data_IF_761481143470
#
_entry.id   IF_761481143470
#
_cell.length_a   1.000
_cell.length_b   1.000
_cell.length_c   1.000
_cell.angle_alpha   90.00
_cell.angle_beta   90.00
_cell.angle_gamma   90.00
#
_symmetry.space_group_name_H-M   'P 1'
#
loop_
_entity.id
_entity.type
_entity.pdbx_description
1 polymer ?
#
# COMPACT_ATOMS: atom_id res chain seq x y z
N UNK A 1 -5.57 26.61 -12.77
CA UNK A 1 -4.43 26.22 -11.54
C UNK A 1 -3.99 24.81 -11.37
N UNK A 2 -3.05 23.81 -11.41
CA UNK A 2 -2.79 22.51 -11.73
C UNK A 2 -2.85 21.91 -10.27
N UNK A 3 -4.05 21.75 -9.14
CA UNK A 3 -3.83 21.72 -8.27
C UNK A 3 -3.62 19.77 -7.82
N UNK A 4 -4.19 19.32 -8.49
CA UNK A 4 -3.85 17.78 -9.34
C UNK A 4 -2.37 17.30 -9.10
N UNK A 5 -1.55 17.73 -9.79
CA UNK A 5 -0.08 17.73 -9.67
C UNK A 5 0.31 18.16 -9.04
N UNK A 6 0.32 19.81 -8.25
CA UNK A 6 0.98 19.92 -6.97
C UNK A 6 0.49 19.05 -5.37
N UNK A 7 -0.91 18.94 -5.56
CA UNK A 7 -1.20 17.82 -4.34
C UNK A 7 -1.03 16.66 -4.45
N UNK A 8 -0.46 15.86 -5.82
CA UNK A 8 0.37 14.67 -5.66
C UNK A 8 1.68 14.72 -5.46
N UNK A 9 2.48 15.77 -6.27
CA UNK A 9 3.59 15.76 -5.41
C UNK A 9 3.91 16.16 -3.69
N UNK A 10 3.36 16.62 -3.30
CA UNK A 10 3.01 17.28 -1.81
C UNK A 10 2.77 15.83 -1.57
N UNK A 11 1.88 14.85 -1.81
CA UNK A 11 1.28 13.96 -1.41
C UNK A 11 2.45 12.68 -1.13
N UNK A 12 2.69 12.34 -2.25
CA UNK A 12 3.92 11.48 -2.50
C UNK A 12 5.38 12.06 -1.84
N UNK A 13 5.86 13.25 -2.02
CA UNK A 13 6.99 13.33 -1.48
C UNK A 13 6.61 13.72 0.45
N UNK A 14 5.29 14.13 0.61
CA UNK A 14 5.30 14.61 1.70
C UNK A 14 5.13 13.14 2.37
N UNK A 15 4.27 11.93 1.88
CA UNK A 15 3.98 10.65 2.56
C UNK A 15 5.22 10.05 2.65
N UNK A 16 6.17 10.04 1.73
CA UNK A 16 7.48 9.36 1.80
C UNK A 16 8.63 9.47 2.70
N UNK A 17 8.50 10.75 2.82
CA UNK A 17 9.70 11.87 3.38
C UNK A 17 8.87 11.55 5.26
N UNK A 18 7.85 11.47 4.98
CA UNK A 18 7.37 11.05 6.66
C UNK A 18 7.53 9.28 7.16
N UNK A 19 7.38 8.86 5.83
CA UNK A 19 7.08 7.41 5.52
C UNK A 19 8.52 6.90 6.42
N UNK A 20 9.93 7.79 5.29
CA UNK A 20 11.12 7.30 5.56
C UNK A 20 11.17 8.09 7.81
N UNK A 21 11.11 9.33 7.43
CA UNK A 21 11.44 9.80 8.94
C UNK A 21 11.28 8.86 9.94
N UNK A 22 9.49 8.19 9.81
CA UNK A 22 8.92 7.37 10.62
C UNK A 22 9.58 5.67 10.67
N UNK A 23 10.46 5.35 9.65
CA UNK A 23 10.74 3.95 9.44
C UNK A 23 11.94 3.95 10.48
N UNK A 24 12.55 5.02 10.04
CA UNK A 24 13.99 5.52 10.87
C UNK A 24 14.06 5.99 12.41
N UNK A 25 12.87 6.28 12.34
CA UNK A 25 12.98 7.15 14.29
C UNK A 25 12.75 5.93 14.97
N UNK A 26 14.00 5.87 16.18
CA UNK A 26 13.46 4.65 17.53
C UNK A 26 12.68 5.24 18.15
N UNK A 27 12.07 7.05 18.30
CA UNK A 27 10.95 7.21 19.31
C UNK A 27 9.68 6.96 18.50
N UNK A 28 8.34 6.24 19.07
CA UNK A 28 7.17 6.36 18.44
C UNK A 28 6.98 8.24 18.63
N UNK A 29 6.25 8.58 17.53
CA UNK A 29 5.62 9.79 18.08
C UNK A 29 4.07 9.79 17.29
N UNK A 30 3.04 9.61 18.02
CA UNK A 30 1.21 10.28 17.85
C UNK A 30 1.00 10.91 16.46
N UNK A 31 2.02 12.38 16.62
CA UNK A 31 2.12 13.25 15.85
C UNK A 31 2.19 12.89 14.57
N UNK A 32 2.98 12.48 14.38
CA UNK A 32 3.98 11.77 12.83
C UNK A 32 3.25 11.34 12.31
N UNK A 33 2.61 9.61 12.87
CA UNK A 33 1.67 9.40 12.11
C UNK A 33 0.21 9.34 12.12
N UNK A 34 -0.10 10.60 12.71
CA UNK A 34 -1.75 11.52 12.53
C UNK A 34 -1.09 12.80 10.81
N UNK A 35 -0.28 12.92 10.67
CA UNK A 35 0.56 14.04 10.20
C UNK A 35 0.46 13.07 8.77
N UNK A 36 1.25 11.97 8.79
CA UNK A 36 1.39 11.22 7.37
C UNK A 36 -0.05 11.03 6.96
N UNK A 37 -0.71 10.30 8.23
CA UNK A 37 -2.38 10.16 7.65
C UNK A 37 -2.91 11.06 7.16
N UNK A 38 -2.51 12.33 7.49
CA UNK A 38 -3.49 13.55 6.50
C UNK A 38 -2.43 13.80 5.04
N UNK A 39 -1.62 14.08 5.07
CA UNK A 39 -0.52 13.73 3.73
C UNK A 39 -0.82 12.95 3.05
N UNK A 40 -1.51 11.50 3.19
CA UNK A 40 -1.44 10.44 2.51
C UNK A 40 -3.38 10.35 2.33
N UNK A 41 -3.82 10.87 3.20
CA UNK A 41 -5.34 11.41 3.02
C UNK A 41 -5.50 12.08 1.84
N UNK A 42 -4.82 13.00 1.65
CA UNK A 42 -4.44 14.33 0.63
C UNK A 42 -4.01 13.86 -0.53
N UNK A 43 -3.20 12.94 -0.83
CA UNK A 43 -2.72 11.97 -2.09
C UNK A 43 -3.27 11.30 -2.34
N UNK A 44 -4.16 10.11 -1.63
CA UNK A 44 -4.92 9.37 -1.92
C UNK A 44 -6.64 10.20 -2.92
N UNK A 45 -6.86 11.11 -1.79
CA UNK A 45 -8.04 11.77 -2.23
C UNK A 45 -7.57 12.49 -3.43
N UNK A 46 -6.64 12.93 -3.90
CA UNK A 46 -6.17 14.15 -5.30
C UNK A 46 -6.10 12.39 -6.25
N UNK A 47 -5.58 11.33 -6.05
CA UNK A 47 -5.34 9.97 -7.02
C UNK A 47 -6.68 10.04 -6.82
N UNK A 48 -8.10 9.48 -6.17
CA UNK A 48 -9.20 8.78 -6.67
C UNK A 48 -9.82 9.87 -6.90
N UNK A 49 -9.64 10.99 -7.37
CA UNK A 49 -10.52 12.01 -7.83
C UNK A 49 -9.97 11.60 -9.02
N UNK A 50 -8.77 12.17 -9.69
CA UNK A 50 -8.82 11.74 -10.90
C UNK A 50 -8.62 10.11 -11.42
N UNK A 51 -8.87 9.07 -11.18
CA UNK A 51 -9.30 8.14 -11.54
C UNK A 51 -11.16 8.06 -11.62
N UNK A 52 -11.44 8.74 -10.97
CA UNK A 52 -12.86 9.24 -10.89
C UNK A 52 -13.87 9.78 -12.27
N UNK A 53 -12.77 10.52 -12.26
CA UNK A 53 -12.97 11.53 -13.69
C UNK A 53 -12.88 11.03 -15.00
N UNK A 54 -12.32 10.07 -15.02
CA UNK A 54 -12.50 8.61 -16.25
C UNK A 54 -12.61 7.53 -16.17
N UNK A 55 -13.03 7.19 -14.49
CA UNK A 55 -14.04 5.59 -14.52
C UNK A 55 -14.70 5.63 -13.48
N UNK A 56 -16.05 6.56 -13.76
CA UNK A 56 -16.68 6.50 -12.56
C UNK A 56 -17.04 5.58 -11.80
N UNK A 57 -17.47 6.01 -10.71
CA UNK A 57 -17.75 4.87 -9.42
C UNK A 57 -16.33 3.73 -9.09
N UNK A 58 -15.24 3.97 -9.81
CA UNK A 58 -14.29 3.32 -9.27
C UNK A 58 -13.71 3.13 -7.93
N UNK A 59 -13.82 4.32 -7.26
CA UNK A 59 -13.21 4.81 -5.93
C UNK A 59 -14.74 4.05 -5.34
N UNK A 60 -15.95 3.95 -5.07
CA UNK A 60 -16.47 2.87 -4.27
C UNK A 60 -16.18 1.40 -3.85
N UNK A 61 -15.49 0.93 -5.19
CA UNK A 61 -15.53 -0.70 -6.14
C UNK A 61 -14.18 -0.77 -4.79
N UNK A 62 -13.12 0.10 -5.39
CA UNK A 62 -12.06 0.31 -4.45
C UNK A 62 -11.97 0.08 -3.36
N UNK A 63 -12.81 0.80 -3.07
CA UNK A 63 -13.12 1.04 -0.87
C UNK A 63 -13.96 -0.10 -0.59
N UNK A 64 -14.29 -1.03 -1.40
CA UNK A 64 -15.50 -2.19 -1.07
C UNK A 64 -14.53 -3.48 -1.23
N UNK A 65 -13.77 -3.69 -2.42
CA UNK A 65 -12.86 -4.52 -2.59
C UNK A 65 -11.60 -4.77 -1.27
N UNK A 66 -10.81 -3.04 -0.93
CA UNK A 66 -10.17 -3.22 0.24
C UNK A 66 -10.36 -3.68 1.54
N UNK A 67 -12.00 -3.35 1.97
CA UNK A 67 -12.58 -3.58 2.93
C UNK A 67 -12.68 -5.20 2.88
N UNK A 68 -13.18 -5.57 2.11
CA UNK A 68 -13.38 -7.02 2.02
C UNK A 68 -11.85 -7.89 2.21
N UNK A 69 -11.33 -7.19 1.23
CA UNK A 69 -9.86 -8.10 1.64
C UNK A 69 -8.87 -7.77 2.86
N UNK A 70 -9.09 -6.86 3.60
CA UNK A 70 -9.14 -6.51 4.44
C UNK A 70 -9.75 -7.43 5.53
N UNK A 71 -10.93 -7.89 5.81
CA UNK A 71 -12.10 -8.74 6.68
C UNK A 71 -11.85 -9.92 6.22
N UNK A 72 -11.19 -10.49 5.26
CA UNK A 72 -11.15 -11.82 4.67
C UNK A 72 -9.87 -11.76 5.41
N UNK A 73 -8.36 -11.20 5.09
CA UNK A 73 -7.35 -11.36 5.76
C UNK A 73 -6.96 -11.46 7.27
N UNK A 74 -7.80 -10.55 7.99
CA UNK A 74 -8.32 -10.91 9.40
C UNK A 74 -8.93 -11.81 9.74
N UNK A 75 -9.78 -12.30 9.09
CA UNK A 75 -10.91 -13.22 10.01
C UNK A 75 -9.73 -14.90 9.41
N UNK A 76 -9.30 -15.07 8.63
CA UNK A 76 -7.88 -16.15 7.64
C UNK A 76 -6.76 -16.05 8.94
N UNK A 77 -6.44 -14.84 9.03
CA UNK A 77 -5.27 -14.53 10.21
C UNK A 77 -6.13 -14.93 11.85
N UNK A 78 -6.97 -14.96 12.17
CA UNK A 78 -7.98 -14.76 13.28
C UNK A 78 -8.00 -16.53 13.70
N UNK A 79 -8.69 -17.07 12.40
CA UNK A 79 -9.25 -18.46 12.07
C UNK A 79 -7.59 -19.43 12.83
N UNK A 80 -6.29 -19.07 12.41
CA UNK A 80 -5.50 -19.91 13.32
C UNK A 80 -4.82 -20.74 11.89
N UNK A 81 -5.67 -21.09 10.80
CA UNK A 81 -5.41 -21.79 9.56
C UNK A 81 -4.03 -21.42 9.09
N UNK A 82 -3.92 -19.92 9.19
CA UNK A 82 -2.61 -19.28 8.47
C UNK A 82 -1.88 -18.85 9.73
N UNK A 83 -0.91 -19.39 9.50
CA UNK A 83 0.48 -19.05 10.25
C UNK A 83 1.58 -18.13 9.58
N UNK A 84 1.46 -17.47 10.31
CA UNK A 84 3.41 -16.73 10.02
C UNK A 84 4.40 -17.43 10.84
N UNK A 85 4.72 -18.03 9.67
CA UNK A 85 6.03 -19.00 9.70
C UNK A 85 7.31 -18.17 9.06
N UNK A 86 8.40 -18.42 9.49
CA UNK A 86 9.97 -17.48 9.17
C UNK A 86 9.92 -18.11 7.48
N UNK A 87 9.88 -18.98 6.95
CA UNK A 87 9.60 -19.01 5.65
C UNK A 87 8.59 -18.41 4.92
N UNK A 88 7.53 -18.29 5.67
CA UNK A 88 6.75 -17.27 4.82
C UNK A 88 6.86 -15.57 4.89
N UNK A 89 7.31 -15.15 6.17
CA UNK A 89 8.03 -14.36 5.78
C UNK A 89 9.19 -13.86 4.81
N UNK A 90 9.99 -14.93 4.85
CA UNK A 90 11.31 -14.93 3.89
C UNK A 90 10.94 -14.34 2.58
N UNK A 91 9.54 -15.09 1.90
CA UNK A 91 9.05 -15.66 1.23
C UNK A 91 8.92 -13.31 0.39
N UNK A 92 8.09 -13.55 1.91
CA UNK A 92 6.90 -12.01 1.36
C UNK A 92 8.12 -10.94 1.68
N UNK A 93 8.97 -10.90 2.15
CA UNK A 93 10.32 -10.20 2.46
C UNK A 93 10.85 -9.98 0.79
N UNK A 94 11.28 -11.37 0.31
CA UNK A 94 11.93 -11.28 -0.77
C UNK A 94 10.94 -10.75 -1.99
N UNK A 95 9.63 -11.40 -1.88
CA UNK A 95 8.71 -10.52 -3.03
C UNK A 95 8.88 -9.39 -2.92
N UNK A 96 8.50 -8.95 -1.79
CA UNK A 96 8.30 -7.52 -1.51
C UNK A 96 9.86 -6.28 -2.30
N UNK A 97 10.85 -6.93 -2.28
CA UNK A 97 12.11 -6.33 -2.51
C UNK A 97 12.00 -6.84 -4.35
N UNK A 98 11.11 -7.60 -4.72
CA UNK A 98 11.34 -7.84 -6.28
C UNK A 98 10.37 -6.92 -6.92
N UNK A 99 9.48 -6.93 -5.58
CA UNK A 99 8.25 -5.95 -6.48
C UNK A 99 8.99 -4.44 -6.69
N UNK A 100 9.67 -3.72 -5.23
CA UNK A 100 10.18 -2.35 -5.11
C UNK A 100 11.32 -2.41 -6.75
N UNK A 101 12.19 -3.70 -7.06
CA UNK A 101 13.06 -3.61 -8.09
C UNK A 101 12.67 -3.12 -9.31
N UNK A 102 11.31 -3.79 -9.55
CA UNK A 102 10.44 -3.63 -10.63
C UNK A 102 9.78 -2.16 -10.93
N UNK A 103 9.61 -1.62 -9.45
CA UNK A 103 9.32 -0.40 -9.58
C UNK A 103 10.13 0.79 -10.06
N UNK A 104 11.80 0.81 -9.84
CA UNK A 104 12.58 1.36 -9.65
C UNK A 104 12.72 0.76 -11.42
N UNK A 105 13.10 -0.43 -12.05
CA UNK A 105 13.46 -0.77 -13.47
C UNK A 105 12.44 0.18 -13.85
N UNK A 106 11.09 0.22 -13.86
CA UNK A 106 9.86 0.79 -14.83
C UNK A 106 9.84 2.41 -14.52
N UNK A 107 10.45 3.35 -13.42
CA UNK A 107 10.76 4.10 -13.35
C UNK A 107 12.21 4.46 -14.76
N UNK A 108 13.18 3.88 -14.50
CA UNK A 108 14.84 4.00 -15.05
C UNK A 108 13.66 4.06 -16.86
N UNK A 109 12.99 2.83 -16.96
CA UNK A 109 12.19 2.95 -18.20
C UNK A 109 12.04 3.91 -18.35
N UNK A 110 11.12 4.45 -18.11
CA UNK A 110 10.14 5.84 -18.48
C UNK A 110 11.08 6.89 -18.67
N UNK A 111 11.89 7.07 -18.16
CA UNK A 111 12.90 8.24 -18.29
C UNK A 111 14.04 7.93 -19.62
N UNK A 112 13.94 6.89 -19.88
CA UNK A 112 14.75 6.36 -20.95
C UNK A 112 13.99 6.19 -22.48
N UNK A 113 12.75 5.67 -22.18
CA UNK A 113 12.27 5.22 -23.42
C UNK A 113 10.77 5.81 -23.55
N UNK A 114 10.39 6.39 -22.55
CA UNK A 114 9.35 7.60 -22.78
C UNK A 114 8.06 6.15 -22.00
N UNK A 115 8.44 5.16 -21.96
CA UNK A 115 7.29 3.99 -21.48
C UNK A 115 7.80 3.54 -19.93
N UNK A 116 6.86 2.98 -19.43
CA UNK A 116 7.13 2.31 -18.35
C UNK A 116 6.53 0.84 -18.43
N UNK A 117 7.44 -0.24 -17.40
CA UNK A 117 7.47 -1.22 -17.46
C UNK A 117 5.72 -1.96 -17.42
N UNK A 118 4.81 -0.72 -16.54
CA UNK A 118 3.45 -1.00 -16.68
C UNK A 118 2.90 -0.93 -18.03
N UNK A 119 3.30 -0.40 -18.67
CA UNK A 119 2.74 0.49 -20.33
C UNK A 119 2.46 -0.88 -21.18
N UNK A 120 4.01 -1.76 -21.07
CA UNK A 120 4.24 -2.94 -22.15
C UNK A 120 3.05 -4.16 -22.00
N UNK A 121 2.67 -3.91 -22.93
CA UNK A 121 2.31 -5.23 -23.41
C UNK A 121 1.33 -6.54 -21.91
N UNK A 122 0.44 -5.57 -21.47
CA UNK A 122 -0.84 -6.11 -20.77
C UNK A 122 -0.26 -6.91 -19.16
N UNK A 123 1.24 -6.68 -19.15
CA UNK A 123 2.07 -6.90 -18.15
C UNK A 123 1.66 -5.80 -17.02
N UNK A 124 0.99 -4.97 -17.05
CA UNK A 124 0.46 -3.99 -16.17
C UNK A 124 -0.40 -4.71 -15.40
N UNK A 125 -1.39 -5.62 -15.82
CA UNK A 125 -2.42 -6.38 -14.71
C UNK A 125 -1.96 -6.96 -14.35
N UNK A 126 -1.16 -8.06 -14.59
CA UNK A 126 -0.47 -8.89 -13.85
C UNK A 126 0.36 -8.26 -12.69
N UNK A 127 1.29 -7.00 -12.74
CA UNK A 127 2.00 -7.13 -11.57
C UNK A 127 1.18 -5.96 -10.78
N UNK A 128 0.45 -5.48 -11.28
CA UNK A 128 -0.71 -4.58 -10.35
C UNK A 128 -1.65 -5.44 -9.37
N UNK A 129 -1.70 -7.38 -9.94
CA UNK A 129 -2.65 -7.62 -9.31
C UNK A 129 -1.52 -8.18 -8.52
N UNK A 130 -0.40 -8.86 -8.56
CA UNK A 130 0.89 -9.42 -7.93
C UNK A 130 1.17 -8.54 -6.87
N UNK A 131 1.02 -7.25 -6.92
CA UNK A 131 0.91 -6.28 -5.95
C UNK A 131 -0.20 -6.15 -5.19
N UNK A 132 -1.49 -6.27 -5.27
CA UNK A 132 -2.57 -6.43 -4.63
C UNK A 132 -2.44 -7.22 -3.72
N UNK A 133 -2.04 -8.92 -4.10
CA UNK A 133 -2.44 -10.13 -3.69
C UNK A 133 -1.01 -9.59 -2.53
N UNK A 134 0.02 -9.58 -2.76
CA UNK A 134 1.10 -9.28 -1.48
C UNK A 134 0.91 -8.25 -0.92
N UNK A 135 0.24 -7.02 -0.47
CA UNK A 135 -0.24 -6.32 0.25
C UNK A 135 -1.25 -6.94 0.86
N UNK A 136 -2.08 -7.32 0.36
CA UNK A 136 -3.01 -8.29 1.41
C UNK A 136 -2.49 -9.46 2.25
N UNK A 137 -1.63 -10.10 1.81
CA UNK A 137 -0.94 -11.21 2.54
C UNK A 137 -0.10 -10.34 3.52
N UNK A 138 0.68 -9.12 3.20
CA UNK A 138 1.20 -8.12 4.18
C UNK A 138 0.47 -7.77 5.50
N UNK A 139 -0.96 -7.75 5.12
CA UNK A 139 -1.87 -7.37 6.81
C UNK A 139 -1.62 -8.97 7.17
N UNK A 140 -1.29 -9.97 7.10
CA UNK A 140 -1.23 -10.73 7.46
C UNK A 140 0.49 -10.86 9.10
N UNK A 141 1.12 -10.36 8.28
CA UNK A 141 2.67 -10.29 8.92
C UNK A 141 2.22 -8.93 9.83
N UNK A 142 1.57 -7.52 9.30
CA UNK A 142 1.26 -6.71 10.60
C UNK A 142 0.82 -7.05 11.66
N UNK A 143 -0.79 -8.19 11.29
CA UNK A 143 -1.57 -8.74 12.31
C UNK A 143 -0.41 -9.85 13.18
N UNK A 144 0.06 -10.25 12.46
CA UNK A 144 1.41 -11.37 13.83
C UNK A 144 2.10 -10.63 14.44
N UNK A 145 2.55 -9.11 13.95
CA UNK A 145 3.55 -8.45 14.39
C UNK A 145 2.64 -8.14 15.53
N UNK A 146 1.41 -7.46 15.50
CA UNK A 146 0.49 -6.63 16.36
C UNK A 146 0.61 -8.03 17.27
N UNK A 147 0.07 -8.79 16.85
CA UNK A 147 -0.05 -9.99 18.13
C UNK A 147 0.90 -10.56 18.81
N UNK A 148 2.41 -10.70 18.77
CA UNK A 148 3.83 -10.54 19.24
C UNK A 148 4.19 -9.66 20.15
N UNK A 149 3.45 -8.35 19.52
CA UNK A 149 3.85 -6.95 19.86
C UNK A 149 3.20 -7.43 22.03
N UNK A 150 1.99 -7.41 21.38
CA UNK A 150 0.82 -7.54 23.01
C UNK A 150 1.28 -8.67 23.64
N UNK A 151 1.60 -10.08 23.17
CA UNK A 151 1.90 -10.65 23.51
C UNK A 151 3.47 -10.64 24.29
N UNK A 152 4.56 -9.80 24.14
CA UNK A 152 5.27 -9.54 24.82
C UNK A 152 5.50 -8.70 25.63
N UNK A 153 4.22 -8.13 25.92
CA UNK A 153 4.10 -7.32 26.37
C UNK A 153 4.54 -5.52 26.41
N UNK A 154 4.59 -5.47 25.01
CA UNK A 154 5.33 -4.09 24.68
C UNK A 154 4.41 -2.71 25.05
N UNK A 155 5.11 -1.74 25.37
CA UNK A 155 4.31 -0.31 25.91
C UNK A 155 3.65 -0.12 24.71
N UNK A 156 2.47 0.91 25.62
CA UNK A 156 1.33 1.30 24.79
C UNK A 156 1.47 2.33 23.65
N UNK A 157 2.55 2.97 23.58
CA UNK A 157 3.17 3.97 22.86
C UNK A 157 3.81 2.95 21.34
N UNK A 158 3.59 2.18 21.87
CA UNK A 158 3.86 1.04 20.10
C UNK A 158 2.64 0.47 19.62
N UNK A 159 1.51 0.93 19.58
CA UNK A 159 0.44 0.86 19.27
C UNK A 159 0.20 1.58 17.97
N UNK A 160 0.78 2.92 18.47
CA UNK A 160 0.72 3.83 17.35
C UNK A 160 2.03 3.43 15.68
N UNK A 161 2.76 2.74 16.41
CA UNK A 161 3.79 2.16 15.67
C UNK A 161 2.86 1.23 14.69
N UNK A 162 2.52 -0.15 15.34
CA UNK A 162 1.76 -0.72 14.63
C UNK A 162 0.33 -0.39 13.81
N UNK A 163 -0.37 0.70 14.26
CA UNK A 163 -1.52 1.09 13.77
C UNK A 163 -0.90 1.94 12.37
N UNK A 164 0.40 2.45 12.40
CA UNK A 164 1.67 3.37 10.91
C UNK A 164 1.42 1.94 10.13
N UNK A 165 2.07 1.13 10.58
CA UNK A 165 2.19 0.18 9.45
C UNK A 165 1.45 -0.47 8.79
N UNK A 166 0.30 -0.84 9.64
CA UNK A 166 -1.09 -1.41 9.01
C UNK A 166 -1.86 -0.68 8.20
N UNK A 167 -2.09 0.88 8.43
CA UNK A 167 -2.17 1.90 7.66
C UNK A 167 -1.33 2.12 6.42
N UNK A 168 -0.43 1.66 6.44
CA UNK A 168 0.61 1.96 5.12
C UNK A 168 0.47 1.08 4.16
N UNK A 169 0.13 -0.62 4.55
CA UNK A 169 -0.05 -1.87 4.15
C UNK A 169 -1.69 -1.45 3.62
N UNK A 170 -2.70 -0.73 4.08
CA UNK A 170 -4.18 -0.53 3.95
C UNK A 170 -4.03 0.39 2.39
N UNK A 171 -3.27 1.20 2.92
CA UNK A 171 -2.85 2.07 1.92
C UNK A 171 -2.32 1.48 0.61
N UNK A 172 -1.33 0.98 0.70
CA UNK A 172 -0.71 0.59 -0.34
C UNK A 172 -1.79 -0.41 -1.39
N UNK A 173 -2.06 -1.69 -0.17
CA UNK A 173 -3.43 -2.45 -1.01
C UNK A 173 -4.62 -1.61 -1.67
N UNK A 174 -4.74 -0.58 -1.16
CA UNK A 174 -6.12 0.29 -2.31
C UNK A 174 -5.45 0.38 -3.40
N UNK A 175 -4.30 1.13 -3.34
CA UNK A 175 -4.02 1.84 -4.61
C UNK A 175 -3.34 0.56 -6.05
N UNK A 176 -3.02 -0.48 -5.17
CA UNK A 176 -3.12 -1.50 -6.27
C UNK A 176 -4.53 -2.28 -6.90
N UNK A 177 -5.32 -2.28 -5.67
CA UNK A 177 -6.73 -2.40 -6.01
C UNK A 177 -7.47 -1.62 -7.44
N UNK A 178 -7.11 -0.13 -7.03
CA UNK A 178 -7.14 0.59 -8.08
C UNK A 178 -6.76 1.14 -9.78
N UNK A 179 -5.53 0.20 -9.26
CA UNK A 179 -4.45 0.09 -10.15
C UNK A 179 -5.33 -0.87 -11.45
N UNK A 180 -5.53 -2.19 -10.31
CA UNK A 180 -5.98 -3.42 -11.29
C UNK A 180 -7.42 -3.18 -11.54
N UNK A 181 -8.22 -2.27 -11.42
CA UNK A 181 -9.45 -1.98 -11.80
C UNK A 181 -9.69 -0.59 -12.83
N UNK A 182 -8.46 -0.16 -12.59
CA UNK A 182 -8.30 1.00 -13.98
C UNK A 182 -8.09 0.28 -15.11
N UNK A 183 -6.83 -1.20 -14.93
CA UNK A 183 -6.34 -1.50 -16.63
C UNK A 183 -7.79 -2.31 -16.84
N UNK A 184 -8.81 -2.92 -16.15
CA UNK A 184 -9.60 -4.09 -16.49
C UNK A 184 -10.42 -3.12 -17.35
N UNK A 185 -10.78 -1.57 -17.11
CA UNK A 185 -11.41 -1.22 -17.43
C UNK A 185 -11.20 -0.13 -18.44
N UNK A 186 -10.06 -0.04 -18.74
CA UNK A 186 -9.45 0.90 -19.56
C UNK A 186 -8.67 -0.20 -21.31
N UNK A 187 -9.08 -1.36 -21.01
CA UNK A 187 -8.93 -2.16 -21.96
C UNK A 187 -10.04 -2.99 -23.03
N UNK A 188 -11.21 -2.03 -22.00
CA UNK A 188 -12.50 -2.31 -22.96
C UNK A 188 -12.66 -1.33 -24.38
#
# INVERSE_FOLDING_TARGET
LNLGSGALLLGFLGGFVLAMVNAFSKTVKPAMAIAYAAFQGLALGTISSMYNTVYDGIVSQAILVTISAFAGMLFAFKSGRIRVTPKFTKVLMTALIGYLVLAVVSLVSSFITGTSVYSLGGFGLIIATGGMVLAAFFLILDFDSIQKGIAAGAPESESWRAAFGLMVTIVWLYLEVLRVLSILRGND
#
